data_IF_872841950099
#
_entry.id   IF_872841950099
#
_cell.length_a   1.000
_cell.length_b   1.000
_cell.length_c   1.000
_cell.angle_alpha   90.00
_cell.angle_beta   90.00
_cell.angle_gamma   90.00
#
_symmetry.space_group_name_H-M   'P 1'
#
loop_
_entity.id
_entity.type
_entity.pdbx_description
1 polymer ?
#
# COMPACT_ATOMS: atom_id res chain seq x y z
N UNK A 1 13.72 29.43 24.33
CA UNK A 1 13.49 28.90 22.83
C UNK A 1 12.52 28.53 22.39
N UNK A 2 11.25 29.03 21.61
CA UNK A 2 10.40 27.95 20.93
C UNK A 2 10.78 27.47 20.07
N UNK A 3 10.83 25.76 20.35
CA UNK A 3 11.02 24.96 18.57
C UNK A 3 10.19 25.40 17.84
N UNK A 4 10.47 25.85 16.46
CA UNK A 4 9.59 25.95 15.32
C UNK A 4 8.64 24.33 15.53
N UNK A 5 7.18 24.44 15.40
CA UNK A 5 6.74 23.13 14.75
C UNK A 5 7.04 22.32 13.50
N UNK A 6 8.46 22.91 13.21
CA UNK A 6 8.85 22.66 11.77
C UNK A 6 10.18 21.16 12.38
N UNK A 7 10.76 21.11 13.32
CA UNK A 7 11.65 20.20 13.56
C UNK A 7 11.60 19.53 14.97
N UNK A 8 9.86 18.74 14.40
CA UNK A 8 9.09 17.63 15.25
C UNK A 8 9.89 16.10 15.49
N UNK A 9 11.23 15.93 14.39
CA UNK A 9 11.44 14.70 14.29
C UNK A 9 12.65 14.29 14.78
N UNK A 10 13.56 13.58 14.85
CA UNK A 10 15.13 13.26 14.78
C UNK A 10 15.13 11.94 13.83
N UNK A 11 15.82 12.15 13.47
CA UNK A 11 17.07 10.94 12.57
C UNK A 11 16.35 9.25 13.10
N UNK A 12 16.82 9.60 14.22
CA UNK A 12 16.03 8.07 14.86
C UNK A 12 14.48 7.59 14.63
N UNK A 13 13.75 8.78 14.75
CA UNK A 13 12.55 8.84 14.94
C UNK A 13 12.09 8.06 13.06
N UNK A 14 12.76 9.01 12.26
CA UNK A 14 12.66 8.29 11.02
C UNK A 14 12.75 7.36 10.66
N UNK A 15 14.28 6.77 11.14
CA UNK A 15 14.33 5.40 10.90
C UNK A 15 13.56 3.73 11.68
N UNK A 16 13.42 4.19 12.49
CA UNK A 16 12.61 3.67 13.56
C UNK A 16 11.23 2.85 12.73
N UNK A 17 10.77 4.61 12.27
CA UNK A 17 9.21 4.38 11.74
C UNK A 17 9.22 3.36 10.71
N UNK A 18 10.33 4.21 10.24
CA UNK A 18 10.25 2.84 8.24
C UNK A 18 10.53 1.32 9.03
N UNK A 19 11.94 0.89 9.77
CA UNK A 19 12.06 -0.59 10.04
C UNK A 19 10.23 -0.98 10.70
N UNK A 20 9.39 -0.09 11.36
CA UNK A 20 8.44 -0.58 12.07
C UNK A 20 7.08 -1.33 10.85
N UNK A 21 7.30 -0.18 10.00
CA UNK A 21 6.46 -0.16 8.36
C UNK A 21 6.88 -1.30 7.73
N UNK A 22 8.35 -1.14 7.12
CA UNK A 22 8.99 -2.80 6.67
C UNK A 22 8.99 -3.87 6.93
N UNK A 23 9.01 -4.05 8.62
CA UNK A 23 8.92 -5.45 9.17
C UNK A 23 7.25 -5.51 9.54
N UNK A 24 6.47 -5.13 9.38
CA UNK A 24 4.76 -5.31 9.61
C UNK A 24 4.31 -6.26 9.08
N UNK A 25 3.75 -7.13 9.39
CA UNK A 25 3.03 -8.62 8.52
C UNK A 25 1.72 -8.85 9.44
N UNK A 26 0.82 -9.45 8.91
CA UNK A 26 -0.43 -9.83 9.21
C UNK A 26 0.40 -11.22 10.24
N UNK A 27 -0.41 -11.49 11.53
CA UNK A 27 -0.08 -12.83 12.45
C UNK A 27 -1.19 -13.54 11.53
N UNK A 28 -0.57 -14.50 11.57
CA UNK A 28 -1.71 -15.78 11.16
C UNK A 28 -2.74 -15.83 12.19
N UNK A 29 -3.03 -15.79 13.50
CA UNK A 29 -3.96 -15.60 13.58
C UNK A 29 -4.99 -13.62 14.06
N UNK A 30 -4.16 -13.42 13.18
CA UNK A 30 -4.57 -11.47 13.45
C UNK A 30 -5.64 -11.13 12.30
N UNK A 31 -6.82 -11.37 12.61
CA UNK A 31 -8.13 -10.24 12.26
C UNK A 31 -7.36 -9.85 10.87
N UNK A 32 -7.85 -9.55 9.66
CA UNK A 32 -7.95 -8.67 8.49
C UNK A 32 -8.14 -7.26 8.75
N UNK A 33 -8.99 -7.16 9.86
CA UNK A 33 -9.43 -5.29 9.54
C UNK A 33 -8.63 -5.00 11.21
N UNK A 34 -8.01 -5.64 11.92
CA UNK A 34 -7.15 -5.07 13.10
C UNK A 34 -6.09 -5.05 11.92
N UNK A 35 -5.15 -5.99 11.25
CA UNK A 35 -4.50 -5.67 10.24
C UNK A 35 -4.44 -4.22 9.75
N UNK A 36 -4.99 -4.06 8.86
CA UNK A 36 -5.69 -2.85 8.22
C UNK A 36 -5.43 -1.91 9.13
N UNK A 37 -5.71 -1.75 10.54
CA UNK A 37 -6.02 -0.20 11.33
C UNK A 37 -4.57 -0.22 11.61
N UNK A 38 -3.56 -1.63 12.11
CA UNK A 38 -2.71 -1.15 12.45
C UNK A 38 -1.82 -0.64 11.82
N UNK A 39 -1.87 -1.31 9.81
CA UNK A 39 -1.03 -0.58 8.55
C UNK A 39 -1.25 0.74 8.44
N UNK A 40 -2.79 1.10 8.64
CA UNK A 40 -2.87 2.25 8.23
C UNK A 40 -2.30 3.26 9.15
N UNK A 41 -2.26 3.34 10.32
CA UNK A 41 -1.83 3.67 11.98
C UNK A 41 -0.44 3.76 11.48
N UNK A 42 0.36 3.55 11.09
CA UNK A 42 1.87 3.52 10.93
C UNK A 42 2.14 3.76 9.75
N UNK A 43 1.09 3.74 8.92
CA UNK A 43 1.37 4.64 7.56
C UNK A 43 1.26 6.21 7.53
N UNK A 44 0.35 6.63 8.29
CA UNK A 44 0.20 8.16 8.61
C UNK A 44 1.20 8.55 9.07
N UNK A 45 1.49 7.92 10.32
CA UNK A 45 3.13 8.59 10.94
C UNK A 45 4.31 8.13 9.96
N UNK A 46 4.62 7.46 8.85
CA UNK A 46 4.84 7.67 7.73
C UNK A 46 4.78 9.13 6.79
N UNK A 47 3.48 9.23 6.44
CA UNK A 47 3.23 10.06 5.52
C UNK A 47 3.29 11.82 6.33
N UNK A 48 3.10 11.62 7.68
CA UNK A 48 3.75 13.22 8.44
C UNK A 48 4.91 12.96 8.51
N UNK A 49 5.95 12.20 8.30
CA UNK A 49 7.57 12.05 8.58
C UNK A 49 8.09 12.39 6.93
N UNK A 50 7.53 11.91 6.00
CA UNK A 50 7.64 12.21 4.74
C UNK A 50 7.31 13.43 4.14
N UNK A 51 6.40 13.53 4.75
CA UNK A 51 5.37 14.59 3.19
C UNK A 51 4.80 14.52 2.45
N UNK A 52 4.01 14.99 1.88
CA UNK A 52 3.41 15.11 0.42
C UNK A 52 4.11 14.63 -0.67
N UNK A 53 5.04 15.75 -0.84
CA UNK A 53 6.38 15.89 -1.82
C UNK A 53 6.77 14.63 -2.22
N UNK A 54 7.51 14.01 -1.10
CA UNK A 54 7.83 12.77 -1.70
C UNK A 54 7.17 11.45 -2.37
N UNK A 55 6.28 11.24 -1.96
CA UNK A 55 5.36 10.60 -2.42
C UNK A 55 4.96 10.73 -3.64
N UNK A 56 5.09 12.61 -4.28
CA UNK A 56 4.45 12.92 -5.14
C UNK A 56 5.62 12.67 -6.10
N UNK A 57 6.50 13.05 -5.94
CA UNK A 57 7.95 13.30 -6.67
C UNK A 57 8.15 11.31 -6.89
N UNK A 58 7.76 10.78 -6.03
CA UNK A 58 8.04 8.83 -6.50
C UNK A 58 6.98 8.75 -8.02
N UNK A 59 5.91 9.69 -7.47
CA UNK A 59 4.71 9.63 -8.59
C UNK A 59 5.62 9.79 -10.23
N UNK A 60 6.08 10.85 -10.33
CA UNK A 60 6.09 11.06 -11.79
C UNK A 60 7.15 10.39 -12.23
N UNK A 61 8.05 9.60 -11.30
CA UNK A 61 8.88 8.26 -11.94
C UNK A 61 8.62 6.98 -11.97
N UNK A 62 6.65 6.89 -12.42
CA UNK A 62 6.13 5.27 -12.55
C UNK A 62 5.91 5.40 -13.43
N UNK A 63 5.89 4.02 -14.57
CA UNK A 63 5.42 4.17 -15.96
C UNK A 63 4.07 4.15 -15.83
N UNK A 64 3.38 4.50 -14.79
CA UNK A 64 1.46 4.46 -15.10
C UNK A 64 1.48 5.86 -14.70
N UNK A 65 2.74 7.05 -14.74
CA UNK A 65 2.42 8.89 -14.61
C UNK A 65 2.90 8.97 -16.08
N UNK A 66 3.60 8.03 -16.78
CA UNK A 66 4.25 8.18 -18.11
C UNK A 66 3.18 7.93 -18.82
N UNK A 67 2.09 6.96 -18.81
CA UNK A 67 1.27 6.33 -20.14
C UNK A 67 -0.29 7.52 -19.73
N UNK A 68 0.38 8.43 -18.87
CA UNK A 68 -0.87 9.83 -19.14
C UNK A 68 -0.11 10.98 -19.92
N UNK A 69 -1.45 11.20 -20.84
CA UNK A 69 -0.95 12.26 -22.05
C UNK A 69 -0.59 13.70 -20.66
N UNK A 70 0.11 13.67 -21.33
CA UNK A 70 1.14 15.37 -21.13
C UNK A 70 0.33 16.58 -20.97
N UNK A 71 -1.25 16.72 -21.97
CA UNK A 71 -2.11 17.58 -21.84
C UNK A 71 -3.21 17.52 -21.05
N UNK A 72 -2.68 16.19 -20.07
CA UNK A 72 -4.18 15.81 -19.21
C UNK A 72 -3.49 16.11 -17.49
N UNK A 73 -2.77 17.39 -17.19
CA UNK A 73 -2.60 18.36 -16.10
C UNK A 73 -3.40 17.48 -15.01
N UNK A 74 -4.85 17.31 -15.26
CA UNK A 74 -6.10 16.54 -14.32
C UNK A 74 -5.87 15.44 -14.03
N UNK A 75 -5.57 14.63 -14.64
CA UNK A 75 -5.46 12.97 -14.32
C UNK A 75 -3.82 12.55 -13.98
N UNK A 76 -2.50 13.95 -14.00
CA UNK A 76 -1.37 14.05 -13.11
C UNK A 76 -1.47 14.15 -12.07
N UNK A 77 -2.13 15.44 -11.48
CA UNK A 77 -1.99 15.70 -10.38
C UNK A 77 -3.34 14.69 -9.26
N UNK A 78 -4.27 14.01 -9.82
CA UNK A 78 -4.97 13.12 -9.43
C UNK A 78 -3.94 11.60 -9.01
N UNK A 79 -3.28 11.26 -10.11
CA UNK A 79 -2.58 10.70 -9.88
C UNK A 79 -1.41 10.61 -8.68
N UNK A 80 -0.80 11.69 -8.68
CA UNK A 80 0.36 12.24 -7.56
C UNK A 80 -0.46 12.27 -6.17
N UNK A 81 -1.79 12.51 -6.09
CA UNK A 81 -2.61 12.77 -5.22
C UNK A 81 -2.62 11.20 -4.36
N UNK A 82 -3.30 10.25 -5.30
CA UNK A 82 -3.10 8.93 -5.22
C UNK A 82 -2.31 7.83 -4.82
N UNK A 83 -0.91 8.58 -5.55
CA UNK A 83 -0.35 7.67 -4.94
C UNK A 83 0.09 6.98 -4.38
N UNK A 84 0.36 7.70 -2.87
CA UNK A 84 0.41 7.14 -1.36
C UNK A 84 -0.14 5.92 -1.16
N UNK A 85 -2.05 6.28 -1.74
CA UNK A 85 -2.72 4.83 -1.10
C UNK A 85 -2.14 3.67 -2.27
N UNK A 86 -2.04 3.95 -3.34
CA UNK A 86 -2.14 2.86 -4.18
C UNK A 86 -0.57 2.40 -3.28
N UNK A 87 0.52 2.77 -3.42
CA UNK A 87 1.53 2.02 -2.31
C UNK A 87 1.31 1.66 -1.11
N UNK A 88 0.32 2.15 -0.19
CA UNK A 88 0.20 1.44 0.73
C UNK A 88 -1.40 0.18 0.28
N UNK A 89 -1.86 0.27 -0.65
CA UNK A 89 -2.76 -0.99 -1.09
C UNK A 89 -1.72 -2.42 -1.89
N UNK A 90 -0.66 -1.78 -2.24
CA UNK A 90 0.00 -3.00 -2.36
C UNK A 90 1.14 -3.53 -1.27
N UNK A 91 1.80 -2.45 -0.64
CA UNK A 91 2.37 -2.73 0.91
C UNK A 91 1.30 -3.92 1.63
N UNK A 92 -0.02 -3.32 1.92
CA UNK A 92 -1.06 -4.18 2.55
C UNK A 92 -1.10 -5.53 1.86
N UNK A 93 -1.02 -5.83 0.27
CA UNK A 93 -1.27 -7.12 0.13
C UNK A 93 0.04 -7.85 0.06
N UNK A 94 1.27 -7.24 0.03
CA UNK A 94 2.31 -8.13 0.28
C UNK A 94 2.71 -8.27 1.52
N UNK A 95 2.02 -7.71 2.81
CA UNK A 95 2.13 -7.57 4.03
C UNK A 95 1.13 -8.54 4.68
N UNK A 96 -0.01 -8.89 4.04
CA UNK A 96 -0.79 -10.10 4.54
C UNK A 96 -0.13 -11.60 5.03
N UNK A 97 -1.08 -12.25 5.71
CA UNK A 97 -0.58 -13.43 6.01
C UNK A 97 -0.58 -14.57 4.66
N UNK A 98 0.93 -14.51 4.71
CA UNK A 98 1.44 -14.81 3.10
C UNK A 98 1.05 -16.60 3.42
N UNK A 99 0.66 -17.74 4.64
CA UNK A 99 0.39 -18.88 4.60
C UNK A 99 -1.01 -19.22 4.02
N UNK A 100 -1.65 -18.20 4.00
CA UNK A 100 -3.21 -17.86 3.28
C UNK A 100 -3.21 -16.86 1.86
N UNK A 101 -2.03 -16.23 1.35
CA UNK A 101 -2.55 -15.68 0.59
C UNK A 101 -0.93 -15.83 -0.43
N UNK A 102 -0.40 -16.64 0.21
CA UNK A 102 0.90 -16.80 -1.00
C UNK A 102 0.16 -16.82 -2.69
N UNK A 103 -0.59 -17.83 -2.66
CA UNK A 103 -1.53 -18.22 -4.20
C UNK A 103 -1.69 -17.23 -4.66
N UNK A 104 -2.75 -16.07 -4.34
CA UNK A 104 -2.87 -14.66 -4.68
C UNK A 104 -1.72 -14.22 -5.18
N UNK A 105 -1.12 -13.85 -4.06
CA UNK A 105 0.26 -13.11 -4.60
C UNK A 105 1.22 -13.81 -5.34
N UNK A 106 1.25 -14.49 -5.57
CA UNK A 106 1.81 -15.33 -7.40
C UNK A 106 1.16 -15.08 -8.41
N UNK A 107 -0.16 -15.25 -8.36
CA UNK A 107 -1.31 -14.40 -9.09
C UNK A 107 -0.92 -13.16 -9.58
N UNK A 108 -0.96 -12.26 -8.38
CA UNK A 108 -0.37 -10.78 -8.79
C UNK A 108 0.84 -10.74 -9.34
N UNK A 109 1.99 -11.17 -9.27
CA UNK A 109 3.11 -11.08 -9.65
C UNK A 109 3.29 -11.54 -10.57
N UNK A 110 2.91 -12.24 -11.55
CA UNK A 110 2.85 -13.03 -12.61
C UNK A 110 1.76 -12.52 -13.64
N UNK A 111 0.47 -11.80 -13.26
CA UNK A 111 0.60 -10.80 -14.51
C UNK A 111 0.98 -9.96 -14.26
N UNK A 112 1.65 -9.37 -13.27
CA UNK A 112 2.44 -7.83 -13.61
C UNK A 112 3.27 -8.26 -14.20
N UNK A 113 4.16 -9.63 -14.23
CA UNK A 113 5.41 -9.44 -15.07
C UNK A 113 5.00 -9.61 -16.78
N UNK A 114 3.90 -10.63 -16.76
CA UNK A 114 3.13 -10.48 -18.40
C UNK A 114 2.31 -8.92 -18.37
N UNK A 115 2.82 -7.64 -17.70
CA UNK A 115 2.23 -6.12 -17.73
C UNK A 115 0.92 -5.89 -17.48
N UNK A 116 0.22 -7.02 -17.15
CA UNK A 116 -1.28 -6.33 -16.65
C UNK A 116 -0.93 -6.55 -14.65
N UNK A 117 -1.13 -4.90 -14.68
CA UNK A 117 -1.33 -4.82 -13.10
C UNK A 117 -2.69 -4.81 -12.78
N UNK A 118 -2.93 -6.24 -12.42
CA UNK A 118 -4.11 -6.42 -11.06
C UNK A 118 -4.05 -5.98 -9.60
N UNK A 119 -2.79 -5.31 -9.16
CA UNK A 119 -2.78 -4.74 -8.00
C UNK A 119 -3.41 -3.43 -7.44
N UNK A 120 -4.41 -3.49 -6.62
CA UNK A 120 -5.15 -2.28 -6.23
C UNK A 120 -4.97 -0.83 -5.81
N UNK A 121 -5.45 -0.44 -6.05
CA UNK A 121 -4.65 1.20 -5.67
C UNK A 121 -5.49 2.23 -4.40
N UNK A 122 -6.41 1.31 -4.07
CA UNK A 122 -6.69 1.40 -2.67
C UNK A 122 -7.03 0.50 -1.51
N UNK A 123 -6.76 0.87 -0.44
CA UNK A 123 -6.41 0.09 0.56
C UNK A 123 -7.44 -1.33 0.88
N UNK A 124 -9.01 -0.67 0.81
CA UNK A 124 -10.16 -0.90 0.73
C UNK A 124 -10.46 -2.21 0.05
N UNK A 125 -10.38 -2.19 -1.11
CA UNK A 125 -10.03 -2.58 -2.59
C UNK A 125 -9.18 -3.88 -2.41
N UNK A 126 -7.68 -3.89 -1.91
CA UNK A 126 -6.31 -4.82 -1.24
C UNK A 126 -7.41 -5.69 -0.61
N UNK A 127 -8.24 -4.91 0.73
CA UNK A 127 -8.68 -5.70 1.50
C UNK A 127 -9.94 -6.59 1.10
N UNK A 128 -10.84 -6.05 0.14
CA UNK A 128 -11.92 -6.53 -0.17
C UNK A 128 -11.29 -8.15 -1.34
N UNK A 129 -10.17 -8.21 -1.77
CA UNK A 129 -9.39 -8.84 -2.36
C UNK A 129 -8.89 -9.97 -1.54
N UNK A 130 -8.06 -9.50 -0.77
CA UNK A 130 -8.16 -10.42 0.25
C UNK A 130 -8.74 -11.35 0.96
N UNK A 131 -10.00 -10.68 1.33
CA UNK A 131 -11.07 -11.71 2.06
C UNK A 131 -12.03 -12.38 1.21
N UNK A 132 -12.55 -11.54 0.04
CA UNK A 132 -12.84 -12.94 -1.08
C UNK A 132 -11.86 -13.59 -1.20
N UNK A 133 -10.37 -13.89 -1.10
CA UNK A 133 -9.48 -14.87 -1.68
C UNK A 133 -9.66 -15.99 -1.05
N UNK A 134 -9.66 -15.58 0.57
CA UNK A 134 -9.66 -16.15 1.60
C UNK A 134 -11.06 -16.88 2.04
N UNK A 135 -11.76 -16.53 1.73
CA UNK A 135 -13.35 -16.82 1.74
C UNK A 135 -13.53 -18.22 0.52
N UNK A 136 -13.11 -18.01 -0.58
CA UNK A 136 -13.11 -18.79 -1.57
C UNK A 136 -12.06 -20.05 -1.13
N UNK A 137 -11.35 -19.94 -0.49
CA UNK A 137 -9.99 -20.55 -0.09
C UNK A 137 -10.46 -21.84 0.66
N UNK A 138 -11.79 -21.29 1.56
CA UNK A 138 -12.35 -22.18 2.85
C UNK A 138 -13.25 -23.16 2.13
N UNK A 139 -14.22 -22.25 1.38
CA UNK A 139 -15.34 -22.78 0.58
C UNK A 139 -15.38 -22.70 -0.93
N UNK A 140 -14.23 -23.75 -1.51
CA UNK A 140 -13.56 -24.02 -2.93
C UNK A 140 -15.37 -24.67 -3.87
N UNK A 141 -16.17 -24.58 -3.47
CA UNK A 141 -17.42 -25.42 -3.79
C UNK A 141 -18.50 -24.10 -4.38
N UNK A 142 -18.52 -23.36 -3.57
CA UNK A 142 -19.17 -22.04 -4.16
C UNK A 142 -18.74 -20.89 -5.07
N UNK A 143 -19.59 -21.44 -6.62
CA UNK A 143 -19.21 -20.33 -7.70
C UNK A 143 -20.12 -19.15 -7.10
N UNK A 144 -19.12 -17.72 -7.42
CA UNK A 144 -20.01 -17.06 -7.23
C UNK A 144 -20.41 -16.54 -9.24
#
# INVERSE_FOLDING_TARGET
MKKSADAEYDFLDFWEANQKFFAMKQGATENLMHFKERFLRQAEVLQDLYGVAWFQNFAVKTKAYAAIASTNTSAQNKFKDDIFEAVLATGFLCNSDQTRTAPLMLDLQTNYCREVNYYRKMVSKAQDMLKIHIDVSKNPGVNL
#
